data_IF_391121204648
#
_entry.id   IF_391121204648
#
_cell.length_a   1.000
_cell.length_b   1.000
_cell.length_c   1.000
_cell.angle_alpha   90.00
_cell.angle_beta   90.00
_cell.angle_gamma   90.00
#
_symmetry.space_group_name_H-M   'P 1'
#
loop_
_entity.id
_entity.type
_entity.pdbx_description
1 polymer ?
#
# COMPACT_ATOMS: atom_id res chain seq x y z
N UNK A 1 26.26 -0.54 43.30
CA UNK A 1 25.38 0.91 42.73
C UNK A 1 25.68 0.53 40.81
N UNK A 2 24.67 -0.10 40.31
CA UNK A 2 25.25 0.27 38.74
C UNK A 2 24.38 1.65 38.20
N UNK A 3 25.34 2.52 38.11
CA UNK A 3 24.69 3.83 37.18
C UNK A 3 23.91 3.44 35.74
N UNK A 4 22.53 4.38 35.91
CA UNK A 4 21.71 3.98 35.06
C UNK A 4 22.10 4.72 33.87
N UNK A 5 22.37 3.66 32.49
CA UNK A 5 23.04 4.31 31.84
C UNK A 5 22.36 5.22 30.77
N UNK A 6 22.96 7.02 30.63
CA UNK A 6 22.72 7.70 30.65
C UNK A 6 22.95 8.13 28.87
N UNK A 7 23.87 7.18 28.52
CA UNK A 7 24.80 7.33 27.08
C UNK A 7 23.87 6.96 25.77
N UNK A 8 23.32 7.92 24.99
CA UNK A 8 22.65 7.74 23.89
C UNK A 8 23.38 6.06 23.10
N UNK A 9 24.71 6.37 22.86
CA UNK A 9 25.66 5.14 22.05
C UNK A 9 25.58 3.61 22.61
N UNK A 10 25.22 3.86 24.22
CA UNK A 10 25.18 2.75 24.98
C UNK A 10 23.93 2.04 25.03
N UNK A 11 22.84 2.92 24.81
CA UNK A 11 21.43 2.15 24.47
C UNK A 11 21.81 1.81 22.94
N UNK A 12 21.77 2.30 22.08
CA UNK A 12 22.02 2.16 20.46
C UNK A 12 22.37 0.47 20.52
N UNK A 13 23.88 0.70 20.92
CA UNK A 13 24.82 -0.94 20.82
C UNK A 13 23.50 -1.89 21.92
N UNK A 14 22.86 -1.71 22.52
CA UNK A 14 22.50 -2.47 23.06
C UNK A 14 21.26 -2.85 22.62
N UNK A 15 20.61 -1.92 21.70
CA UNK A 15 19.19 -2.57 21.18
C UNK A 15 20.22 -3.20 19.86
N UNK A 16 21.14 -2.94 19.09
CA UNK A 16 21.32 -3.92 18.04
C UNK A 16 21.91 -5.70 19.04
N UNK A 17 22.39 -5.54 19.80
CA UNK A 17 23.08 -6.73 20.53
C UNK A 17 21.82 -7.39 20.84
N UNK A 18 20.68 -7.14 21.15
CA UNK A 18 19.25 -7.41 21.39
C UNK A 18 18.24 -7.98 20.31
N UNK A 19 18.91 -7.92 19.33
CA UNK A 19 18.69 -8.01 17.38
C UNK A 19 17.72 -7.02 17.00
N UNK A 20 17.99 -5.72 17.51
CA UNK A 20 17.68 -5.05 16.31
C UNK A 20 18.25 -4.71 14.96
N UNK A 21 17.01 -4.51 14.33
CA UNK A 21 17.89 -4.61 12.53
C UNK A 21 18.85 -2.89 12.27
N UNK A 22 19.65 -3.22 12.05
CA UNK A 22 20.25 -1.68 11.45
C UNK A 22 19.81 -0.76 10.87
N UNK A 23 19.00 -1.21 9.33
CA UNK A 23 18.00 -0.68 8.87
C UNK A 23 16.61 -0.02 9.21
N UNK A 24 16.45 -0.66 10.43
CA UNK A 24 15.27 0.14 10.85
C UNK A 24 15.68 1.02 11.88
N UNK A 25 16.90 1.45 12.50
CA UNK A 25 17.28 2.50 12.89
C UNK A 25 17.15 3.92 12.06
N UNK A 26 16.64 4.71 12.76
CA UNK A 26 16.44 6.03 12.18
C UNK A 26 17.83 6.93 11.93
N UNK A 27 18.40 6.88 10.63
CA UNK A 27 20.09 7.59 11.12
C UNK A 27 20.29 8.89 11.64
N UNK A 28 21.39 9.32 12.20
CA UNK A 28 21.21 10.49 13.22
C UNK A 28 21.16 11.66 12.19
N UNK A 29 21.55 11.41 10.63
CA UNK A 29 21.38 12.76 9.42
C UNK A 29 19.85 12.84 9.92
N UNK A 30 18.85 12.21 10.12
CA UNK A 30 17.43 12.61 9.23
C UNK A 30 17.26 13.17 10.99
N UNK A 31 17.56 12.49 12.32
CA UNK A 31 17.67 13.18 13.65
C UNK A 31 17.68 14.39 13.82
N UNK A 32 19.28 14.84 13.06
CA UNK A 32 19.69 16.03 12.84
C UNK A 32 19.00 17.26 11.89
N UNK A 33 18.32 16.91 10.97
CA UNK A 33 17.40 17.49 10.14
C UNK A 33 16.20 18.17 10.65
N UNK A 34 15.31 16.98 11.08
CA UNK A 34 14.38 17.12 12.23
C UNK A 34 14.57 18.53 13.41
N UNK A 35 15.49 18.08 13.87
CA UNK A 35 16.40 19.31 14.90
C UNK A 35 16.42 20.71 14.45
N UNK A 36 17.40 20.98 13.19
CA UNK A 36 17.31 22.24 12.39
C UNK A 36 16.00 22.36 11.89
N UNK A 37 15.13 21.56 11.27
CA UNK A 37 13.59 21.91 11.02
C UNK A 37 13.01 22.93 12.26
N UNK A 38 12.67 22.13 13.18
CA UNK A 38 12.14 22.58 14.43
C UNK A 38 12.85 24.06 14.96
N UNK A 39 13.93 24.11 14.83
CA UNK A 39 14.98 25.28 15.02
C UNK A 39 14.27 26.65 14.45
N UNK A 40 14.46 25.93 13.06
CA UNK A 40 13.82 27.29 11.44
C UNK A 40 12.54 27.58 12.11
N UNK A 41 11.58 27.24 12.44
CA UNK A 41 10.18 27.17 12.81
C UNK A 41 9.95 28.32 14.10
N UNK A 42 10.93 27.84 14.85
CA UNK A 42 10.82 28.97 16.36
C UNK A 42 11.39 30.04 16.26
N UNK A 43 12.26 30.39 14.74
CA UNK A 43 12.79 31.90 14.59
C UNK A 43 11.99 32.13 13.39
N UNK A 44 11.04 32.03 12.93
CA UNK A 44 9.62 32.36 12.08
C UNK A 44 8.47 32.89 13.04
N UNK A 45 8.32 32.54 14.39
CA UNK A 45 7.27 33.19 15.24
C UNK A 45 7.36 34.11 16.19
N UNK A 46 8.71 34.78 15.87
CA UNK A 46 9.17 35.78 16.77
C UNK A 46 7.74 36.77 16.20
N UNK A 47 7.03 37.93 16.90
CA UNK A 47 6.36 38.78 16.75
C UNK A 47 8.00 40.56 16.54
N UNK A 48 7.74 41.24 15.40
CA UNK A 48 8.67 42.21 15.25
C UNK A 48 7.56 43.67 15.94
N UNK A 49 8.12 44.04 16.36
CA UNK A 49 7.77 45.73 17.50
C UNK A 49 8.99 46.12 16.91
N UNK A 50 8.42 46.90 16.92
CA UNK A 50 8.92 48.59 16.05
C UNK A 50 8.52 50.19 17.07
N UNK A 51 10.07 50.05 17.66
CA UNK A 51 8.95 51.56 18.33
C UNK A 51 10.97 52.53 18.83
N UNK A 52 11.26 53.52 17.75
CA UNK A 52 11.66 54.66 18.16
C UNK A 52 12.03 55.18 19.08
N UNK A 53 12.91 55.59 19.95
CA UNK A 53 13.30 56.74 20.49
C UNK A 53 14.06 56.77 21.30
N UNK A 54 15.48 57.75 20.92
CA UNK A 54 16.22 58.54 22.02
C UNK A 54 17.34 58.33 22.92
N UNK A 55 18.15 58.46 22.78
CA UNK A 55 19.57 58.26 23.83
C UNK A 55 19.61 59.45 24.35
N UNK A 56 20.45 60.53 25.25
CA UNK A 56 21.53 59.62 26.01
C UNK A 56 22.06 59.64 27.60
N UNK A 57 22.65 59.13 27.85
CA UNK A 57 24.00 59.23 29.15
C UNK A 57 24.98 58.78 29.69
N UNK A 58 25.74 58.57 29.52
CA UNK A 58 27.45 58.33 30.48
C UNK A 58 27.11 56.83 31.35
N UNK A 59 28.40 56.39 31.20
CA UNK A 59 29.61 55.81 32.12
C UNK A 59 29.01 54.68 32.58
N UNK A 60 30.28 53.51 33.24
CA UNK A 60 30.04 52.71 33.99
C UNK A 60 30.86 51.29 33.77
N UNK A 61 31.93 50.48 33.88
CA UNK A 61 32.33 49.78 33.68
C UNK A 61 31.77 48.77 34.80
N UNK A 62 31.74 47.18 34.13
CA UNK A 62 32.04 46.28 35.34
C UNK A 62 31.64 44.94 34.72
N UNK A 63 32.14 43.92 34.37
CA UNK A 63 32.10 42.30 33.86
C UNK A 63 31.70 41.61 35.57
N UNK A 64 30.96 40.60 34.76
CA UNK A 64 31.00 39.29 35.88
C UNK A 64 28.87 38.69 36.26
N UNK A 65 28.62 37.79 34.95
CA UNK A 65 28.13 36.36 35.79
C UNK A 65 27.65 36.13 37.28
N UNK A 66 26.30 35.64 36.52
CA UNK A 66 25.51 34.98 37.92
C UNK A 66 24.30 34.91 37.39
N UNK A 67 23.88 33.91 36.89
CA UNK A 67 22.25 33.36 36.66
C UNK A 67 21.86 33.08 37.70
N UNK A 68 20.66 33.22 38.22
CA UNK A 68 19.71 32.91 39.34
C UNK A 68 18.53 31.85 38.83
N UNK A 69 18.44 31.08 40.00
CA UNK A 69 17.73 30.10 40.02
C UNK A 69 16.69 30.18 41.31
N UNK A 70 15.12 30.16 40.56
CA UNK A 70 14.25 30.09 41.67
C UNK A 70 13.30 30.65 42.57
N UNK A 71 12.32 31.00 42.53
CA UNK A 71 11.34 29.95 43.28
C UNK A 71 9.78 29.96 42.04
N UNK A 72 9.23 29.08 41.76
CA UNK A 72 7.92 28.82 41.37
C UNK A 72 6.80 29.19 42.63
N UNK A 73 5.51 29.31 42.68
CA UNK A 73 4.03 29.17 43.55
C UNK A 73 3.77 30.86 43.62
N UNK A 74 2.72 31.39 43.26
CA UNK A 74 1.64 31.06 43.21
C UNK A 74 0.29 32.11 42.56
N UNK A 75 -1.26 31.39 42.32
CA UNK A 75 -2.39 31.70 43.01
C UNK A 75 -2.96 32.82 41.30
N UNK A 76 -4.18 32.87 41.18
CA UNK A 76 -5.58 32.13 41.73
C UNK A 76 -6.88 32.26 40.72
N UNK A 77 -7.54 31.25 41.17
CA UNK A 77 -9.00 31.45 41.37
C UNK A 77 -9.95 31.99 39.90
N UNK A 78 -10.78 30.96 39.21
CA UNK A 78 -12.56 30.97 39.12
C UNK A 78 -13.00 29.59 39.07
N UNK A 79 -13.19 28.71 38.83
CA UNK A 79 -14.70 28.27 39.13
C UNK A 79 -15.93 28.51 38.12
N UNK A 80 -16.39 27.18 37.19
CA UNK A 80 -17.12 26.90 37.30
C UNK A 80 -17.48 25.27 36.50
N UNK A 81 -18.10 24.26 36.91
CA UNK A 81 -18.93 23.93 37.81
C UNK A 81 -19.69 22.86 36.55
N UNK A 82 -19.87 21.84 37.04
CA UNK A 82 -20.55 20.43 36.87
C UNK A 82 -20.53 20.40 35.25
N UNK A 83 -20.35 18.61 34.97
CA UNK A 83 -20.66 17.55 35.28
C UNK A 83 -19.64 16.44 34.97
N UNK A 84 -19.12 15.50 35.45
CA UNK A 84 -18.09 14.45 35.07
C UNK A 84 -18.95 13.57 34.34
N UNK A 85 -18.12 12.63 33.51
CA UNK A 85 -18.65 11.18 32.84
C UNK A 85 -17.17 10.98 33.08
N UNK A 86 -16.62 10.09 33.53
CA UNK A 86 -15.18 9.55 33.70
C UNK A 86 -15.46 7.92 32.21
N UNK A 87 -14.47 8.59 31.48
CA UNK A 87 -13.98 8.05 30.37
C UNK A 87 -12.42 7.29 30.77
N UNK A 88 -12.44 5.79 30.68
CA UNK A 88 -11.28 5.15 31.11
C UNK A 88 -10.75 5.37 29.82
N UNK A 89 -9.40 6.04 30.21
CA UNK A 89 -8.44 5.84 29.13
C UNK A 89 -7.57 4.87 29.09
N UNK A 90 -8.20 4.02 27.67
CA UNK A 90 -7.62 2.87 26.84
C UNK A 90 -6.55 3.27 26.41
N UNK A 91 -5.16 2.36 26.82
CA UNK A 91 -4.21 2.71 25.88
C UNK A 91 -3.88 1.58 25.20
N UNK A 92 -4.27 1.72 23.58
CA UNK A 92 -4.69 0.50 22.45
C UNK A 92 -4.87 1.74 21.05
N UNK A 93 -3.84 1.79 20.28
CA UNK A 93 -3.90 2.46 19.05
C UNK A 93 -4.68 3.56 18.68
N UNK A 94 -3.80 4.77 18.73
CA UNK A 94 -4.37 5.92 18.17
C UNK A 94 -4.87 5.66 16.58
N UNK A 95 -5.14 4.81 15.63
CA UNK A 95 -5.91 5.11 14.48
C UNK A 95 -5.97 6.36 13.90
N UNK A 96 -5.25 7.12 13.20
CA UNK A 96 -5.82 8.21 12.74
C UNK A 96 -7.00 8.06 11.86
N UNK A 97 -7.95 8.52 12.21
CA UNK A 97 -8.90 8.64 11.02
C UNK A 97 -8.53 9.11 9.80
N UNK A 98 -8.51 8.11 8.56
CA UNK A 98 -8.84 8.32 6.97
C UNK A 98 -9.60 9.71 6.63
N UNK A 99 -7.93 10.65 6.32
CA UNK A 99 -8.81 11.42 5.70
C UNK A 99 -9.93 12.03 4.49
N UNK A 100 -10.63 12.92 4.44
CA UNK A 100 -11.21 12.94 3.15
C UNK A 100 -10.94 12.81 1.66
N UNK A 101 -9.38 13.31 1.79
CA UNK A 101 -8.77 13.06 0.20
C UNK A 101 -7.73 11.91 -0.01
N UNK A 102 -7.67 10.93 1.84
CA UNK A 102 -7.16 9.41 1.45
C UNK A 102 -8.44 8.62 1.13
N UNK A 103 -9.82 8.90 1.72
CA UNK A 103 -10.55 8.34 1.44
C UNK A 103 -11.49 7.91 -0.27
N UNK A 104 -11.38 9.75 -0.54
CA UNK A 104 -11.17 9.67 -2.31
C UNK A 104 -10.56 8.93 -3.05
N UNK A 105 -9.10 9.01 -2.73
CA UNK A 105 -7.79 8.47 -3.34
C UNK A 105 -8.39 6.73 -3.19
N UNK A 106 -8.56 6.39 -1.94
CA UNK A 106 -8.93 4.89 -2.19
C UNK A 106 -9.97 4.47 -2.93
N UNK A 107 -10.75 5.70 -3.05
CA UNK A 107 -12.36 4.94 -3.89
C UNK A 107 -11.84 5.11 -5.52
N UNK A 108 -10.91 5.81 -5.55
CA UNK A 108 -10.50 6.36 -7.05
C UNK A 108 -9.62 4.62 -7.38
N UNK A 109 -9.20 4.53 -6.64
CA UNK A 109 -8.22 3.32 -6.98
C UNK A 109 -9.00 1.88 -7.29
N UNK A 110 -9.97 1.68 -6.20
CA UNK A 110 -11.06 0.75 -6.20
C UNK A 110 -11.90 0.76 -7.09
N UNK A 111 -11.73 2.03 -7.94
CA UNK A 111 -12.89 2.00 -9.59
C UNK A 111 -11.89 1.70 -10.70
N UNK A 112 -10.68 2.06 -10.75
CA UNK A 112 -9.78 1.79 -11.45
C UNK A 112 -9.59 0.11 -11.50
N UNK A 113 -9.62 -0.60 -10.12
CA UNK A 113 -9.33 -1.72 -9.98
C UNK A 113 -10.80 -2.79 -10.95
N UNK A 114 -11.63 -2.20 -10.14
CA UNK A 114 -12.71 -2.66 -11.17
C UNK A 114 -13.22 -2.31 -12.66
N UNK A 115 -12.48 -1.33 -13.07
CA UNK A 115 -12.58 -1.03 -14.95
C UNK A 115 -11.68 -1.53 -15.41
N UNK A 116 -10.77 -2.03 -14.84
CA UNK A 116 -9.57 -3.05 -15.86
C UNK A 116 -9.47 -3.84 -14.86
N UNK A 117 -10.35 -4.78 -14.43
CA UNK A 117 -10.64 -6.11 -13.87
C UNK A 117 -10.31 -7.37 -14.99
N UNK A 118 -11.23 -7.53 -15.63
CA UNK A 118 -11.50 -8.13 -17.10
C UNK A 118 -11.29 -7.54 -18.56
N UNK A 119 -10.37 -8.42 -19.09
CA UNK A 119 -10.55 -7.68 -20.46
C UNK A 119 -11.72 -7.56 -21.28
N UNK A 120 -11.52 -7.06 -22.18
CA UNK A 120 -12.94 -6.59 -22.96
C UNK A 120 -13.55 -8.01 -23.81
N UNK A 121 -15.22 -8.35 -23.82
CA UNK A 121 -15.47 -8.66 -24.74
C UNK A 121 -14.39 -9.58 -26.06
N UNK A 122 -14.35 -8.17 -26.81
CA UNK A 122 -14.25 -8.61 -28.10
C UNK A 122 -12.40 -8.67 -28.18
N UNK A 123 -11.96 -8.70 -27.12
CA UNK A 123 -10.62 -9.55 -27.33
C UNK A 123 -11.06 -10.92 -26.46
N UNK A 124 -11.33 -11.18 -25.32
CA UNK A 124 -12.21 -12.07 -25.21
C UNK A 124 -12.35 -13.47 -26.56
N UNK A 125 -13.33 -12.89 -27.26
CA UNK A 125 -13.43 -13.62 -28.13
C UNK A 125 -12.12 -13.92 -29.38
N UNK A 126 -11.42 -13.09 -29.61
CA UNK A 126 -10.14 -13.19 -30.18
C UNK A 126 -8.95 -14.61 -29.82
N UNK A 127 -9.48 -14.79 -28.41
CA UNK A 127 -8.61 -15.97 -27.91
C UNK A 127 -9.66 -16.73 -28.43
N UNK A 128 -8.38 -18.13 -29.01
CA UNK A 128 -9.67 -18.98 -29.46
C UNK A 128 -9.68 -20.21 -28.08
N UNK A 129 -11.03 -19.88 -27.75
CA UNK A 129 -11.27 -20.93 -26.33
C UNK A 129 -11.44 -22.15 -26.61
N UNK A 130 -11.54 -22.70 -27.71
CA UNK A 130 -11.28 -24.43 -28.45
C UNK A 130 -10.53 -24.44 -28.74
N UNK A 131 -9.92 -25.58 -28.27
CA UNK A 131 -8.71 -26.77 -29.23
C UNK A 131 -9.01 -26.86 -30.72
N UNK A 132 -7.75 -26.38 -31.34
CA UNK A 132 -7.96 -26.64 -32.78
C UNK A 132 -8.13 -27.96 -33.54
N UNK A 133 -8.72 -28.35 -34.48
CA UNK A 133 -8.42 -30.05 -34.68
C UNK A 133 -6.98 -30.63 -34.88
N UNK A 134 -6.54 -31.51 -34.15
CA UNK A 134 -5.90 -32.17 -34.22
C UNK A 134 -4.53 -31.38 -32.95
N UNK A 135 -5.07 -29.88 -32.40
CA UNK A 135 -3.98 -29.43 -31.22
C UNK A 135 -3.84 -30.21 -30.51
N UNK A 136 -2.68 -30.54 -29.51
CA UNK A 136 -2.54 -31.29 -28.54
C UNK A 136 -2.83 -30.25 -27.23
N UNK A 137 -3.30 -31.34 -26.08
CA UNK A 137 -4.14 -30.56 -24.74
C UNK A 137 -3.10 -29.67 -24.13
N UNK A 138 -1.68 -29.75 -24.54
CA UNK A 138 -0.50 -29.23 -23.50
C UNK A 138 -0.49 -27.68 -24.23
N UNK A 139 -0.66 -27.63 -25.48
CA UNK A 139 -0.30 -26.64 -26.33
C UNK A 139 -1.48 -25.53 -26.61
N UNK A 140 -2.72 -26.24 -26.54
CA UNK A 140 -3.96 -25.72 -26.54
C UNK A 140 -3.96 -24.49 -24.97
N UNK A 141 -3.75 -25.22 -24.06
CA UNK A 141 -3.54 -24.77 -22.10
C UNK A 141 -2.61 -23.48 -21.92
N UNK A 142 -1.37 -24.13 -22.74
CA UNK A 142 -0.18 -23.41 -22.63
C UNK A 142 -0.25 -21.70 -23.61
N UNK A 143 -0.90 -22.11 -24.86
CA UNK A 143 -1.65 -20.85 -25.58
C UNK A 143 -2.71 -20.07 -24.98
N UNK A 144 -3.76 -20.60 -24.46
CA UNK A 144 -4.67 -20.15 -23.62
C UNK A 144 -3.95 -19.09 -22.52
N UNK A 145 -3.24 -19.64 -21.89
CA UNK A 145 -2.55 -19.07 -20.59
C UNK A 145 -1.90 -18.07 -20.77
N UNK A 146 -1.19 -18.11 -21.95
CA UNK A 146 -0.06 -17.10 -22.21
C UNK A 146 -1.11 -15.99 -23.30
N UNK A 147 -2.28 -16.26 -24.05
CA UNK A 147 -3.12 -15.17 -24.63
C UNK A 147 -3.38 -14.51 -23.10
N UNK A 148 -3.99 -14.91 -22.55
CA UNK A 148 -4.74 -14.10 -21.88
C UNK A 148 -3.72 -13.67 -20.50
N UNK A 149 -2.18 -13.70 -20.21
CA UNK A 149 -1.33 -13.13 -19.61
C UNK A 149 -1.52 -12.25 -20.34
N UNK A 150 -1.15 -11.82 -21.59
CA UNK A 150 -0.91 -10.89 -22.39
C UNK A 150 -1.85 -9.84 -22.24
N UNK A 151 -3.51 -9.96 -22.55
CA UNK A 151 -4.44 -9.38 -22.02
C UNK A 151 -4.15 -8.38 -20.97
N UNK A 152 -3.72 -9.75 -19.45
CA UNK A 152 -3.46 -8.72 -18.22
C UNK A 152 -2.68 -7.79 -17.55
N UNK A 153 -0.93 -8.16 -19.50
CA UNK A 153 -0.42 -6.98 -19.13
C UNK A 153 -1.02 -5.50 -19.78
N UNK A 154 -1.73 -6.10 -20.48
CA UNK A 154 -2.48 -4.51 -21.02
C UNK A 154 -3.55 -3.56 -20.11
N UNK A 155 -4.04 -4.78 -19.23
CA UNK A 155 -4.86 -4.33 -18.67
C UNK A 155 -4.11 -3.53 -17.01
N UNK A 156 -3.25 -3.95 -16.81
CA UNK A 156 -1.80 -3.74 -15.73
C UNK A 156 -1.39 -2.12 -16.73
N UNK A 157 -1.27 -2.07 -17.75
CA UNK A 157 -0.44 -0.60 -18.32
C UNK A 157 -1.66 0.47 -17.98
N UNK A 158 -3.18 -0.18 -18.97
CA UNK A 158 -4.06 0.89 -18.65
C UNK A 158 -4.56 1.35 -16.82
N UNK A 159 -4.71 0.53 -16.13
CA UNK A 159 -4.29 0.91 -14.65
C UNK A 159 -3.51 1.81 -14.19
N UNK A 160 -1.91 1.36 -14.63
CA UNK A 160 -1.41 2.22 -14.25
C UNK A 160 -1.18 3.92 -15.11
N UNK A 161 -1.81 3.96 -15.79
CA UNK A 161 -1.84 5.03 -16.64
C UNK A 161 -3.03 5.86 -16.07
N UNK A 162 -3.40 5.46 -15.23
CA UNK A 162 -4.78 5.85 -14.14
C UNK A 162 -4.29 6.59 -13.21
N UNK A 163 -3.44 6.18 -12.80
CA UNK A 163 -2.82 6.34 -11.30
C UNK A 163 -1.91 7.76 -11.29
N UNK A 164 -2.88 8.46 -10.26
CA UNK A 164 -2.04 9.93 -9.98
C UNK A 164 -0.31 10.17 -10.34
N UNK A 165 -0.07 10.87 -11.08
CA UNK A 165 0.98 11.39 -11.47
C UNK A 165 2.39 10.30 -12.16
N UNK A 166 1.09 9.11 -12.61
CA UNK A 166 2.19 8.25 -13.63
C UNK A 166 2.61 8.73 -15.06
N UNK A 167 1.12 9.50 -15.57
CA UNK A 167 1.43 10.45 -16.63
C UNK A 167 2.19 11.18 -17.05
N UNK A 168 2.91 12.00 -16.13
CA UNK A 168 3.70 13.22 -15.40
C UNK A 168 5.23 11.84 -15.83
N UNK A 169 5.31 11.25 -15.36
CA UNK A 169 6.59 10.55 -16.06
C UNK A 169 7.26 10.91 -17.29
N UNK A 170 8.70 10.28 -17.13
CA UNK A 170 9.13 10.23 -18.76
C UNK A 170 8.72 9.18 -19.53
N UNK A 171 8.44 8.69 -20.90
CA UNK A 171 7.69 7.26 -21.45
C UNK A 171 8.77 6.33 -20.99
N UNK A 172 10.45 6.33 -21.00
CA UNK A 172 11.12 5.49 -20.70
C UNK A 172 10.87 5.25 -19.43
N UNK A 173 10.59 5.70 -18.60
CA UNK A 173 10.29 5.71 -17.70
C UNK A 173 8.88 4.78 -16.67
N UNK A 174 8.07 4.89 -17.50
CA UNK A 174 7.05 4.55 -17.73
C UNK A 174 7.18 3.27 -17.92
N UNK A 175 8.16 2.79 -19.05
CA UNK A 175 8.37 1.42 -19.61
C UNK A 175 9.40 0.95 -18.67
N UNK A 176 9.96 1.56 -17.84
CA UNK A 176 11.23 0.71 -17.08
C UNK A 176 9.88 0.51 -15.65
N UNK A 177 9.33 1.16 -15.03
CA UNK A 177 8.53 0.92 -14.08
C UNK A 177 7.69 -0.36 -14.67
N UNK A 178 6.62 -0.38 -15.17
CA UNK A 178 5.46 -1.60 -15.83
C UNK A 178 6.93 -2.98 -16.18
N UNK A 179 8.16 -2.87 -17.07
CA UNK A 179 8.65 -3.86 -16.99
C UNK A 179 8.95 -4.74 -15.84
N UNK A 180 9.47 -3.67 -14.29
CA UNK A 180 9.57 -3.90 -13.50
C UNK A 180 8.99 -4.70 -12.31
N UNK A 181 7.91 -4.12 -12.14
CA UNK A 181 6.79 -4.15 -11.15
C UNK A 181 5.47 -5.20 -12.03
N UNK A 182 5.33 -5.47 -13.47
CA UNK A 182 4.36 -6.09 -14.33
C UNK A 182 4.21 -7.97 -13.62
N UNK A 183 5.21 -8.64 -13.22
CA UNK A 183 5.38 -9.81 -12.77
C UNK A 183 4.77 -9.51 -11.08
N UNK A 184 5.02 -8.76 -10.60
CA UNK A 184 4.28 -8.70 -9.28
C UNK A 184 3.20 -8.42 -9.29
N UNK A 185 2.53 -7.31 -9.50
CA UNK A 185 0.84 -6.78 -10.38
C UNK A 185 0.18 -7.70 -10.62
N UNK A 186 0.98 -8.80 -11.54
CA UNK A 186 0.34 -10.17 -12.17
C UNK A 186 -0.14 -11.06 -11.51
N UNK A 187 0.87 -11.23 -9.90
CA UNK A 187 0.67 -12.19 -8.92
C UNK A 187 -0.65 -11.83 -8.30
N UNK A 188 -0.87 -10.56 -7.78
CA UNK A 188 -1.71 -9.69 -7.00
C UNK A 188 -2.88 -9.68 -7.75
N UNK A 189 -3.19 -9.92 -9.09
CA UNK A 189 -4.59 -9.84 -9.90
C UNK A 189 -5.09 -11.84 -10.10
N UNK A 190 -4.05 -12.35 -10.07
CA UNK A 190 -4.23 -13.82 -9.93
C UNK A 190 -4.87 -14.07 -8.20
N UNK A 191 -3.97 -13.64 -7.42
CA UNK A 191 -4.83 -14.37 -6.33
C UNK A 191 -6.22 -13.83 -5.91
N UNK A 192 -6.66 -12.42 -6.57
CA UNK A 192 -8.29 -12.01 -6.38
C UNK A 192 -9.05 -13.07 -7.34
N UNK A 193 -8.53 -13.47 -8.13
CA UNK A 193 -8.65 -14.64 -9.15
C UNK A 193 -9.33 -15.83 -8.62
N UNK A 194 -8.58 -16.34 -7.43
CA UNK A 194 -8.27 -17.88 -6.83
C UNK A 194 -9.79 -18.08 -6.09
N UNK A 195 -9.70 -19.33 -6.30
CA UNK A 195 -11.07 -19.88 -5.72
C UNK A 195 -10.43 -20.90 -4.86
N UNK A 196 -11.06 -20.79 -3.39
CA UNK A 196 -10.54 -21.99 -2.30
C UNK A 196 -10.88 -22.95 -2.46
N UNK A 197 -12.32 -23.25 -3.13
CA UNK A 197 -13.00 -24.50 -2.94
C UNK A 197 -12.60 -25.65 -3.92
N UNK A 198 -11.94 -25.11 -5.58
CA UNK A 198 -11.57 -25.62 -6.39
C UNK A 198 -9.83 -26.07 -6.31
N UNK A 199 -9.10 -24.86 -5.15
CA UNK A 199 -7.64 -24.80 -4.92
C UNK A 199 -7.31 -24.31 -6.88
N UNK A 200 -7.62 -23.49 -7.25
CA UNK A 200 -7.61 -22.98 -8.46
C UNK A 200 -7.83 -21.46 -8.72
N UNK A 201 -7.39 -21.02 -9.96
CA UNK A 201 -7.71 -19.76 -10.77
C UNK A 201 -8.26 -19.74 -11.66
N UNK A 202 -9.41 -18.62 -11.43
CA UNK A 202 -10.82 -18.40 -12.39
C UNK A 202 -10.24 -17.68 -13.69
N UNK A 203 -10.61 -17.69 -14.86
CA UNK A 203 -10.04 -16.71 -15.75
C UNK A 203 -10.93 -15.69 -16.34
N UNK A 204 -11.10 -15.23 -17.19
CA UNK A 204 -12.01 -13.93 -17.67
C UNK A 204 -13.30 -14.42 -18.33
N UNK A 205 -12.70 -15.94 -19.18
CA UNK A 205 -14.08 -16.89 -19.62
C UNK A 205 -14.31 -17.77 -19.30
N UNK A 206 -14.58 -17.57 -17.36
CA UNK A 206 -15.06 -18.62 -16.62
C UNK A 206 -14.35 -19.76 -16.22
N UNK A 207 -13.62 -20.24 -17.32
CA UNK A 207 -12.44 -21.09 -17.16
C UNK A 207 -11.93 -21.34 -15.70
N UNK A 208 -11.64 -22.40 -14.81
CA UNK A 208 -10.87 -23.27 -13.95
C UNK A 208 -9.81 -23.47 -14.22
N UNK A 209 -8.64 -22.93 -13.77
CA UNK A 209 -7.28 -23.44 -14.21
C UNK A 209 -6.92 -23.96 -12.30
N UNK A 210 -7.20 -25.62 -12.96
CA UNK A 210 -5.61 -25.86 -11.64
C UNK A 210 -4.56 -26.27 -11.72
N UNK A 211 -4.10 -27.11 -10.43
CA UNK A 211 -2.88 -27.65 -10.42
C UNK A 211 -2.89 -28.59 -11.99
N UNK A 212 -3.71 -29.03 -12.46
CA UNK A 212 -3.60 -30.34 -13.45
C UNK A 212 -3.47 -29.60 -14.92
N UNK A 213 -4.21 -28.66 -14.83
CA UNK A 213 -4.16 -27.55 -16.15
C UNK A 213 -2.60 -27.08 -16.51
N UNK A 214 -2.15 -26.76 -15.27
CA UNK A 214 -0.98 -26.28 -15.11
C UNK A 214 0.10 -27.45 -16.07
N UNK A 215 -0.28 -28.49 -15.39
CA UNK A 215 1.17 -29.74 -14.92
C UNK A 215 0.43 -29.89 -16.99
N UNK A 216 -0.33 -30.36 -17.45
CA UNK A 216 -1.11 -30.17 -19.02
C UNK A 216 -0.22 -29.29 -19.61
N UNK A 217 -0.48 -27.90 -19.51
CA UNK A 217 0.59 -26.74 -20.13
C UNK A 217 1.80 -26.77 -20.12
N UNK A 218 2.55 -27.97 -19.71
CA UNK A 218 4.04 -27.95 -19.17
C UNK A 218 4.41 -26.78 -18.31
N UNK A 219 3.65 -26.45 -17.22
CA UNK A 219 4.10 -25.12 -16.49
C UNK A 219 4.00 -25.80 -15.05
N UNK A 220 3.87 -26.89 -14.34
CA UNK A 220 3.99 -27.53 -13.07
C UNK A 220 4.75 -26.82 -12.00
N UNK A 221 6.18 -27.26 -12.30
CA UNK A 221 7.49 -26.51 -11.62
C UNK A 221 6.76 -25.14 -10.45
N UNK A 222 6.01 -24.34 -11.39
CA UNK A 222 5.62 -22.92 -11.19
C UNK A 222 4.64 -23.22 -10.37
N UNK A 223 3.14 -23.42 -10.97
CA UNK A 223 2.00 -23.73 -10.59
C UNK A 223 1.99 -23.48 -8.71
N UNK A 224 2.88 -24.37 -8.35
CA UNK A 224 2.74 -24.78 -6.68
C UNK A 224 2.86 -23.52 -5.50
N UNK A 225 3.86 -22.35 -6.29
CA UNK A 225 4.80 -21.41 -5.91
C UNK A 225 2.82 -20.30 -5.99
N UNK A 226 2.34 -20.35 -7.37
CA UNK A 226 1.67 -19.70 -7.42
C UNK A 226 0.25 -19.27 -6.50
N UNK A 227 -0.22 -20.78 -6.53
CA UNK A 227 -1.58 -20.97 -5.52
C UNK A 227 -1.17 -21.17 -4.62
N UNK A 228 0.19 -21.38 -3.78
CA UNK A 228 1.02 -20.92 -2.26
C UNK A 228 0.92 -19.84 -2.17
N UNK A 229 0.80 -19.30 -3.48
CA UNK A 229 0.95 -17.29 -2.78
C UNK A 229 -0.70 -17.05 -2.38
N UNK A 230 -1.35 -17.46 -3.22
CA UNK A 230 -2.78 -17.19 -3.59
C UNK A 230 -3.86 -17.53 -1.82
N UNK A 231 -3.03 -18.69 -1.55
CA UNK A 231 -3.51 -19.40 -0.54
C UNK A 231 -3.24 -18.35 0.56
N UNK A 232 -1.79 -17.87 0.54
CA UNK A 232 -1.47 -17.06 1.59
C UNK A 232 -2.43 -15.47 1.52
N UNK A 233 -2.78 -15.18 0.44
CA UNK A 233 -3.50 -13.61 0.58
C UNK A 233 -5.22 -13.75 0.57
N UNK A 234 -5.63 -14.99 0.22
CA UNK A 234 -6.87 -15.70 0.63
C UNK A 234 -6.84 -15.64 2.64
N UNK A 235 -5.80 -16.20 2.80
CA UNK A 235 -5.93 -16.45 4.51
C UNK A 235 -5.65 -14.61 5.50
N UNK A 236 -4.77 -14.08 4.12
CA UNK A 236 -5.04 -12.54 5.07
C UNK A 236 -6.42 -12.25 5.04
N UNK A 237 -7.22 -12.88 4.18
CA UNK A 237 -8.88 -11.79 3.75
C UNK A 237 -8.30 -9.89 2.99
N UNK A 238 -7.43 -10.35 2.36
CA UNK A 238 -7.27 -9.07 1.90
C UNK A 238 -8.33 -8.31 0.98
N UNK A 239 -8.56 -7.19 1.33
CA UNK A 239 -9.98 -7.05 0.67
C UNK A 239 -9.27 -5.96 -0.50
N UNK A 240 -10.35 -5.38 -1.59
CA UNK A 240 -10.30 -4.81 -2.68
C UNK A 240 -9.91 -3.08 -2.74
N UNK A 241 -10.13 -2.96 -1.57
CA UNK A 241 -9.45 -1.48 -0.90
C UNK A 241 -7.95 -1.67 -0.88
N UNK A 242 -7.33 -2.69 -0.33
CA UNK A 242 -5.96 -3.05 0.55
C UNK A 242 -5.21 -3.79 -0.96
N UNK A 243 -5.92 -4.26 -2.37
CA UNK A 243 -5.68 -5.10 -3.37
C UNK A 243 -5.29 -3.80 -4.21
N UNK A 244 -6.40 -2.59 -4.15
CA UNK A 244 -5.92 -1.46 -5.11
C UNK A 244 -4.43 -0.61 -4.99
N UNK A 245 -4.51 -0.53 -3.23
CA UNK A 245 -3.21 0.01 -2.34
C UNK A 245 -2.33 -0.90 -3.13
N UNK A 246 -1.79 -2.30 -2.66
CA UNK A 246 -1.01 -2.55 -2.70
C UNK A 246 -0.26 -2.81 -4.21
N UNK A 247 -1.39 -2.63 -4.95
CA UNK A 247 -0.93 -2.65 -6.50
C UNK A 247 0.07 -1.29 -7.10
N UNK A 248 -0.83 -0.23 -6.33
CA UNK A 248 -0.16 1.33 -7.18
C UNK A 248 1.05 0.92 -5.65
N UNK A 249 1.57 0.33 -4.62
CA UNK A 249 2.31 0.95 -4.31
C UNK A 249 3.33 -0.21 -5.11
N UNK A 250 3.37 -1.32 -5.27
CA UNK A 250 4.03 -2.53 -6.22
C UNK A 250 4.59 -1.17 -7.32
N UNK A 251 3.61 -0.80 -8.09
CA UNK A 251 4.02 -0.15 -9.56
C UNK A 251 4.89 1.31 -9.06
N UNK A 252 4.77 2.10 -7.52
CA UNK A 252 5.25 3.29 -7.44
C UNK A 252 6.24 2.97 -6.51
N UNK A 253 6.99 1.19 -6.36
CA UNK A 253 8.25 0.91 -5.68
C UNK A 253 9.48 1.35 -6.02
N UNK A 254 9.81 2.00 -4.79
CA UNK A 254 11.56 2.70 -4.92
C UNK A 254 12.65 2.05 -5.46
N UNK A 255 12.82 0.75 -5.23
CA UNK A 255 13.32 -0.57 -6.07
C UNK A 255 13.87 0.13 -7.36
N UNK A 256 12.83 0.32 -8.12
CA UNK A 256 12.78 0.78 -9.46
C UNK A 256 13.39 1.99 -9.75
N UNK A 257 12.84 3.07 -8.64
CA UNK A 257 12.66 4.63 -8.52
C UNK A 257 14.65 5.33 -8.62
N UNK A 258 15.57 4.18 -8.01
CA UNK A 258 16.55 4.46 -7.55
C UNK A 258 17.87 4.33 -8.72
N UNK A 259 16.96 3.74 -9.66
CA UNK A 259 17.67 3.65 -11.35
C UNK A 259 17.70 4.49 -12.08
N UNK A 260 16.47 5.54 -11.74
CA UNK A 260 15.90 6.66 -12.28
C UNK A 260 16.06 7.89 -11.68
N UNK A 261 16.70 7.65 -10.56
CA UNK A 261 17.00 9.23 -9.98
C UNK A 261 17.92 9.81 -9.72
N UNK A 262 19.11 9.06 -10.45
CA UNK A 262 20.59 9.24 -10.36
C UNK A 262 20.78 11.28 -10.58
N UNK A 263 19.81 11.87 -10.98
CA UNK A 263 20.12 13.41 -10.86
C UNK A 263 18.58 14.20 -11.58
N UNK A 264 17.32 13.30 -11.42
CA UNK A 264 16.42 14.01 -11.84
C UNK A 264 14.98 14.64 -10.36
N UNK A 265 15.54 15.99 -10.67
CA UNK A 265 14.12 16.81 -9.51
C UNK A 265 12.52 16.64 -9.88
N UNK A 266 12.39 16.18 -10.91
CA UNK A 266 10.99 15.80 -11.79
C UNK A 266 10.16 14.69 -10.84
N UNK A 267 11.20 13.76 -10.72
CA UNK A 267 10.88 12.30 -9.49
C UNK A 267 10.67 12.77 -8.07
N UNK A 268 10.77 13.96 -7.82
CA UNK A 268 10.68 14.14 -6.49
C UNK A 268 8.92 13.89 -5.59
N UNK A 269 8.13 13.76 -6.55
CA UNK A 269 6.85 13.43 -6.12
C UNK A 269 6.62 12.41 -6.04
N UNK A 270 7.60 11.28 -6.47
CA UNK A 270 7.34 9.47 -6.50
C UNK A 270 7.55 9.40 -4.99
N UNK A 271 8.70 9.75 -4.48
CA UNK A 271 8.28 9.22 -3.32
C UNK A 271 7.68 9.90 -2.26
N UNK A 272 6.99 10.72 -2.55
CA UNK A 272 6.06 11.40 -1.48
C UNK A 272 4.94 10.65 -2.12
N UNK A 273 4.18 10.36 -2.97
CA UNK A 273 3.30 9.49 -3.70
C UNK A 273 3.21 8.07 -2.74
N UNK A 274 4.55 7.42 -2.99
CA UNK A 274 4.63 6.21 -2.64
C UNK A 274 4.52 6.43 -0.94
N UNK A 275 5.16 6.88 -0.56
CA UNK A 275 4.36 7.20 0.78
C UNK A 275 3.12 7.51 1.44
N UNK A 276 2.54 8.42 0.81
CA UNK A 276 1.20 8.36 1.29
C UNK A 276 0.04 7.39 0.49
N UNK A 277 0.06 6.56 -0.48
CA UNK A 277 -0.37 5.31 -0.06
C UNK A 277 0.00 4.42 0.43
N UNK A 278 1.28 4.40 0.64
CA UNK A 278 1.82 3.13 2.07
C UNK A 278 1.41 3.79 3.09
N UNK A 279 0.95 4.90 3.63
CA UNK A 279 0.23 5.52 4.69
C UNK A 279 -1.27 5.28 4.49
N UNK A 280 -1.68 5.02 3.64
CA UNK A 280 -2.88 5.36 3.03
C UNK A 280 -3.43 3.60 3.49
N UNK A 281 -2.52 2.86 3.03
CA UNK A 281 -2.60 1.23 3.30
C UNK A 281 -1.93 0.93 4.91
N UNK A 282 -1.32 1.39 5.20
CA UNK A 282 -0.79 1.44 7.01
C UNK A 282 -2.74 2.19 7.58
N UNK A 283 -3.05 2.72 7.61
CA UNK A 283 -4.19 3.16 7.78
C UNK A 283 -5.56 2.18 7.52
N UNK A 284 -5.38 1.49 6.49
CA UNK A 284 -6.43 0.60 6.15
C UNK A 284 -6.43 -0.65 7.18
N UNK A 285 -5.17 -1.16 6.83
CA UNK A 285 -5.16 -2.37 7.91
C UNK A 285 -5.00 -2.22 9.19
N UNK A 286 -5.20 -1.28 9.37
CA UNK A 286 -4.72 -0.73 11.02
C UNK A 286 -5.95 -0.35 11.51
N UNK A 287 -7.59 -0.42 10.85
CA UNK A 287 -8.66 -0.20 10.81
C UNK A 287 -9.55 -1.22 11.40
N UNK A 288 -10.29 -1.32 12.31
CA UNK A 288 -11.26 -2.62 12.33
C UNK A 288 -11.64 -3.47 11.01
N UNK A 289 -11.76 -4.73 10.30
CA UNK A 289 -12.00 -5.19 9.22
C UNK A 289 -13.78 -4.67 9.38
N UNK A 290 -14.38 -3.84 8.13
CA UNK A 290 -15.81 -3.17 8.92
C UNK A 290 -16.32 -1.53 8.09
N UNK A 291 -14.77 -1.04 8.57
CA UNK A 291 -14.86 0.45 7.96
C UNK A 291 -14.79 0.82 6.64
N UNK A 292 -14.74 -0.17 5.76
CA UNK A 292 -14.58 -0.19 4.47
C UNK A 292 -15.92 -0.61 4.27
N UNK A 293 -16.35 -0.74 3.45
CA UNK A 293 -17.97 -1.69 3.17
C UNK A 293 -16.77 -2.75 1.55
N UNK A 294 -16.62 -3.68 2.39
CA UNK A 294 -16.34 -4.91 1.70
C UNK A 294 -17.21 -4.39 0.14
N UNK A 295 -17.00 -3.86 -0.68
CA UNK A 295 -17.42 -4.14 -2.10
C UNK A 295 -16.88 -5.40 -1.95
N UNK A 296 -17.89 -6.89 -1.76
CA UNK A 296 -17.48 -8.05 -1.98
C UNK A 296 -17.97 -8.07 -3.44
N UNK A 297 -16.99 -7.57 -4.57
CA UNK A 297 -16.36 -8.22 -5.90
C UNK A 297 -16.02 -9.72 -4.86
N UNK A 298 -16.49 -10.25 -4.39
CA UNK A 298 -16.15 -11.48 -4.98
C UNK A 298 -16.49 -11.51 -5.94
N UNK A 299 -15.93 -11.84 -6.70
CA UNK A 299 -16.44 -11.78 -8.26
C UNK A 299 -17.81 -12.50 -8.54
N UNK A 300 -19.00 -11.62 -9.25
CA UNK A 300 -20.19 -11.80 -9.16
C UNK A 300 -20.37 -13.74 -9.75
N UNK A 301 -20.65 -13.98 -8.61
CA UNK A 301 -21.19 -15.70 -9.01
C UNK A 301 -21.86 -15.79 -10.27
N UNK A 302 -21.65 -15.13 -11.26
CA UNK A 302 -22.46 -15.06 -12.61
C UNK A 302 -22.90 -16.52 -12.90
N UNK A 303 -23.72 -17.64 -12.17
CA UNK A 303 -24.03 -18.63 -12.79
C UNK A 303 -23.76 -20.00 -12.04
N UNK A 304 -24.01 -20.08 -10.94
CA UNK A 304 -23.92 -21.34 -10.44
C UNK A 304 -25.23 -21.96 -9.98
N UNK A 305 -26.14 -21.59 -10.93
CA UNK A 305 -27.80 -22.02 -10.62
C UNK A 305 -28.22 -22.53 -11.96
N UNK A 306 -28.89 -23.93 -12.17
CA UNK A 306 -30.28 -24.15 -13.05
C UNK A 306 -29.55 -24.72 -13.89
N UNK A 307 -28.17 -25.83 -14.11
CA UNK A 307 -27.91 -26.30 -14.86
C UNK A 307 -28.03 -27.77 -15.68
N UNK A 308 -28.49 -28.37 -14.08
CA UNK A 308 -28.07 -29.86 -13.72
C UNK A 308 -28.86 -30.97 -13.06
N UNK A 309 -30.40 -30.60 -14.41
CA UNK A 309 -31.53 -31.69 -13.50
C UNK A 309 -32.52 -31.98 -14.44
N UNK A 310 -31.26 -31.94 -15.68
CA UNK A 310 -32.38 -32.45 -17.31
C UNK A 310 -31.40 -33.50 -18.12
N UNK A 311 -30.80 -34.39 -18.16
CA UNK A 311 -30.41 -35.32 -18.54
C UNK A 311 -30.09 -36.91 -17.62
N UNK A 312 -31.08 -36.98 -16.97
CA UNK A 312 -30.73 -38.32 -16.47
C UNK A 312 -32.08 -38.41 -15.81
N UNK A 313 -33.12 -38.34 -17.24
CA UNK A 313 -34.67 -39.39 -16.77
C UNK A 313 -34.98 -39.75 -18.12
N UNK A 314 -34.28 -40.34 -18.96
CA UNK A 314 -34.86 -41.31 -19.99
C UNK A 314 -34.04 -42.64 -20.44
N UNK A 315 -33.92 -42.98 -19.06
CA UNK A 315 -33.53 -44.81 -19.16
C UNK A 315 -34.53 -45.44 -17.84
N UNK A 316 -35.94 -45.14 -18.05
CA UNK A 316 -37.20 -45.64 -17.72
C UNK A 316 -38.10 -45.19 -17.97
N UNK A 317 -38.62 -45.94 -18.86
CA UNK A 317 -39.93 -45.89 -19.23
C UNK A 317 -40.46 -45.57 -20.80
N UNK A 318 -40.87 -46.70 -21.33
CA UNK A 318 -41.35 -46.91 -22.64
C UNK A 318 -40.49 -47.81 -23.64
#
# INVERSE_FOLDING_TARGET
MYMRRKCQECRLKKCLTVGMRPECVVPEYQCAVKRKEKKAQKEKDKPNSTTMNGSPSSAGMGDQMGVKIEPAEAESLSMSGSSGILTPISPYTCVKPISPEQEELINRLVSFQCEFEQPSEEDLKRITNQPMEGEDPSDYSFRHITEITILTVQLIVEFSKRLPGFNELLREDQITLLKACSSEVMMLRMARKYDVQTDSIIFANNQSYTRDSYNVAGMGETIEDLLRFCRQMYAMRVNNAEYALLTAIVIFSERFVIWLTGDRPEMAFFPRLFEEIASVFSGVISSPRGLFPAQEAQIPRQGFADGEEHVVRDFHKG
#
